data_IF_531511739699
#
_entry.id   IF_531511739699
#
_cell.length_a   1.000
_cell.length_b   1.000
_cell.length_c   1.000
_cell.angle_alpha   90.00
_cell.angle_beta   90.00
_cell.angle_gamma   90.00
#
_symmetry.space_group_name_H-M   'P 1'
#
loop_
_entity.id
_entity.type
_entity.pdbx_description
1 polymer ?
#
# COMPACT_ATOMS: atom_id res chain seq x y z
N UNK A 1 4.52 25.38 -12.06
CA UNK A 1 4.45 24.35 -12.96
C UNK A 1 4.67 23.28 -11.71
N UNK A 2 3.85 22.12 -12.33
CA UNK A 2 3.72 21.09 -11.88
C UNK A 2 5.07 19.96 -12.14
N UNK A 3 5.32 19.88 -11.12
CA UNK A 3 6.84 18.61 -10.78
C UNK A 3 5.78 17.35 -11.67
N UNK A 4 6.35 16.85 -12.78
CA UNK A 4 5.84 15.45 -13.33
C UNK A 4 6.68 14.36 -12.26
N UNK A 5 5.18 13.81 -11.56
CA UNK A 5 5.96 12.24 -11.27
C UNK A 5 5.79 11.48 -12.21
N UNK A 6 7.15 10.66 -11.71
CA UNK A 6 7.74 9.41 -12.44
C UNK A 6 7.47 8.48 -11.46
N UNK A 7 6.67 7.19 -12.17
CA UNK A 7 6.63 6.16 -11.49
C UNK A 7 7.31 4.82 -12.13
N UNK A 8 7.67 3.81 -11.05
CA UNK A 8 8.27 2.96 -11.63
C UNK A 8 7.15 1.81 -12.11
N UNK A 9 7.15 0.69 -12.60
CA UNK A 9 6.63 -0.57 -13.14
C UNK A 9 5.52 -0.84 -11.82
N UNK A 10 6.51 -1.10 -10.93
CA UNK A 10 5.51 -1.66 -9.45
C UNK A 10 4.72 -0.84 -9.04
N UNK A 11 5.37 0.57 -8.46
CA UNK A 11 4.25 1.88 -8.36
C UNK A 11 3.72 1.93 -8.93
N UNK A 12 3.23 1.59 -10.53
CA UNK A 12 2.05 1.93 -11.69
C UNK A 12 1.17 0.95 -11.35
N UNK A 13 1.83 -0.51 -10.67
CA UNK A 13 0.82 -1.83 -10.60
C UNK A 13 -0.02 -1.21 -8.90
N UNK A 14 0.71 -0.43 -8.17
CA UNK A 14 0.48 -0.44 -6.78
C UNK A 14 -0.01 0.71 -6.63
N UNK A 15 -0.58 1.54 -7.65
CA UNK A 15 -1.41 2.77 -7.09
C UNK A 15 -2.86 2.39 -8.58
N UNK A 16 -2.29 1.73 -9.18
CA UNK A 16 -3.64 1.19 -10.15
C UNK A 16 -4.33 0.28 -9.22
N UNK A 17 -3.80 -0.68 -8.76
CA UNK A 17 -4.41 -1.38 -7.78
C UNK A 17 -5.40 -0.50 -6.25
N UNK A 18 -5.02 0.50 -5.81
CA UNK A 18 -5.49 1.21 -4.89
C UNK A 18 -6.39 2.10 -5.37
N UNK A 19 -6.53 2.53 -6.61
CA UNK A 19 -7.48 3.21 -7.21
C UNK A 19 -8.87 2.42 -6.93
N UNK A 20 -8.63 0.84 -8.05
CA UNK A 20 -9.40 0.39 -7.47
C UNK A 20 -10.17 -0.20 -6.55
N UNK A 21 -9.40 -0.09 -5.26
CA UNK A 21 -9.68 -0.58 -4.04
C UNK A 21 -9.53 0.31 -2.95
N UNK A 22 -10.23 2.27 -3.05
CA UNK A 22 -10.06 3.22 -2.50
C UNK A 22 -10.71 2.92 -1.01
N UNK A 23 -9.59 2.16 -0.71
CA UNK A 23 -9.96 2.26 0.77
C UNK A 23 -8.55 2.17 1.99
N UNK A 24 -8.15 2.25 3.18
CA UNK A 24 -7.56 1.69 3.85
C UNK A 24 -6.87 0.10 3.46
N UNK A 25 -5.61 0.22 3.21
CA UNK A 25 -5.29 -0.99 2.61
C UNK A 25 -4.22 -1.74 3.78
N UNK A 26 -4.49 -3.12 3.86
CA UNK A 26 -2.77 -3.25 4.54
C UNK A 26 -1.99 -3.77 3.90
N UNK A 27 -0.76 -3.25 3.55
CA UNK A 27 0.58 -3.48 2.94
C UNK A 27 1.38 -4.75 2.48
N UNK A 28 0.32 -5.71 3.07
CA UNK A 28 0.77 -7.08 3.16
C UNK A 28 -0.41 -7.84 1.94
N UNK A 29 -1.13 -7.34 2.14
CA UNK A 29 -2.82 -7.91 1.40
C UNK A 29 -2.49 -7.15 0.09
N UNK A 30 -1.97 -5.92 -0.18
CA UNK A 30 -1.33 -5.32 -1.02
C UNK A 30 -0.90 -5.87 -2.09
N UNK A 31 0.63 -6.34 -1.15
CA UNK A 31 1.52 -7.29 -1.80
C UNK A 31 1.08 -8.32 -2.41
N UNK A 32 0.54 -9.20 -1.52
CA UNK A 32 -0.10 -10.50 -2.43
C UNK A 32 -0.84 -10.42 -3.43
N UNK A 33 -2.16 -9.19 -3.79
CA UNK A 33 -2.90 -9.25 -5.06
C UNK A 33 -2.03 -8.41 -6.28
N UNK A 34 -0.75 -8.00 -5.83
CA UNK A 34 0.20 -7.05 -6.72
C UNK A 34 0.58 -8.38 -7.28
N UNK A 35 1.48 -9.38 -6.11
CA UNK A 35 2.61 -10.20 -6.34
C UNK A 35 4.05 -8.95 -6.73
N UNK A 36 4.05 -8.49 -5.88
CA UNK A 36 4.74 -8.03 -5.67
C UNK A 36 5.85 -8.51 -4.20
N UNK A 37 6.92 -8.68 -4.05
CA UNK A 37 7.97 -9.16 -3.21
C UNK A 37 8.44 -8.00 -2.14
N UNK A 38 8.72 -6.84 -3.21
CA UNK A 38 9.53 -5.63 -2.57
C UNK A 38 8.35 -4.30 -1.64
N UNK A 39 7.19 -5.07 -1.25
CA UNK A 39 6.22 -4.03 -1.25
C UNK A 39 6.49 -2.43 -0.96
N UNK A 40 6.83 -2.91 0.17
CA UNK A 40 7.22 -1.45 1.34
C UNK A 40 8.67 -0.73 0.80
N UNK A 41 9.38 -0.63 0.00
CA UNK A 41 9.93 0.62 -0.84
C UNK A 41 9.01 0.96 -1.98
N UNK A 42 8.23 0.51 -2.28
CA UNK A 42 7.31 1.09 -3.44
C UNK A 42 6.47 1.73 -2.75
N UNK A 43 5.73 1.15 -1.53
CA UNK A 43 4.78 2.10 -0.52
C UNK A 43 5.21 3.49 -0.15
N UNK A 44 6.71 3.37 0.52
CA UNK A 44 7.53 4.22 0.78
C UNK A 44 7.40 5.28 -0.26
N UNK A 45 7.60 4.80 -1.54
CA UNK A 45 7.98 6.15 -2.49
C UNK A 45 6.56 6.37 -2.68
N UNK A 46 5.87 5.88 -3.16
CA UNK A 46 4.19 6.61 -3.20
C UNK A 46 3.95 7.85 -2.02
N UNK A 47 4.28 7.22 -1.01
CA UNK A 47 4.24 7.92 0.03
C UNK A 47 4.81 9.65 0.36
N UNK A 48 5.92 9.34 -0.28
CA UNK A 48 6.91 10.29 -0.41
C UNK A 48 6.62 11.15 -1.58
N UNK A 49 6.00 10.83 -2.11
CA UNK A 49 5.50 11.44 -3.45
C UNK A 49 3.80 11.77 -3.44
N UNK A 50 3.63 11.90 -1.99
CA UNK A 50 2.19 12.47 -1.94
C UNK A 50 0.84 11.47 -2.11
N UNK A 51 0.65 10.68 -2.53
CA UNK A 51 -0.03 9.65 -3.77
C UNK A 51 -0.75 8.69 -2.47
N UNK A 52 -0.02 8.72 -1.66
CA UNK A 52 -0.31 7.64 -0.23
C UNK A 52 -0.10 8.08 0.61
N UNK A 53 -1.22 7.82 1.81
CA UNK A 53 -0.83 8.36 3.02
C UNK A 53 -0.75 7.13 3.90
N UNK A 54 -0.30 6.70 5.47
CA UNK A 54 -0.02 6.06 6.40
C UNK A 54 -1.14 5.79 7.06
N UNK A 55 -2.10 4.48 7.06
CA UNK A 55 -3.41 4.84 8.09
C UNK A 55 -2.67 4.24 9.75
N UNK A 56 -3.57 3.94 10.04
CA UNK A 56 -3.01 3.16 11.05
C UNK A 56 -3.18 1.67 11.30
N UNK A 57 -1.87 1.12 12.02
CA UNK A 57 -1.59 -0.11 12.27
C UNK A 57 -3.05 -0.98 12.59
N UNK A 58 -3.11 -2.14 11.58
CA UNK A 58 -4.08 -3.07 11.59
C UNK A 58 -3.38 -3.83 12.73
N UNK A 59 -4.08 -4.79 13.72
CA UNK A 59 -4.04 -5.76 14.45
C UNK A 59 -4.70 -6.59 13.91
N UNK A 60 -3.52 -8.33 13.36
CA UNK A 60 -4.37 -9.51 13.51
C UNK A 60 -3.51 -10.49 14.01
N UNK A 61 -4.39 -11.57 14.45
CA UNK A 61 -3.92 -12.76 15.10
C UNK A 61 -3.45 -13.85 14.68
N UNK A 62 -2.57 -14.22 14.83
CA UNK A 62 -2.33 -15.92 13.95
C UNK A 62 -2.41 -16.31 15.08
N UNK A 63 -3.25 -17.80 14.32
CA UNK A 63 -3.22 -18.76 15.36
C UNK A 63 -2.65 -20.08 14.96
N UNK A 64 -1.48 -20.27 15.44
CA UNK A 64 -0.09 -21.62 15.05
C UNK A 64 -1.18 -23.00 15.07
N UNK A 65 -0.20 -23.90 14.56
CA UNK A 65 -0.82 -25.10 15.17
C UNK A 65 -0.53 -25.43 16.84
N UNK A 66 0.33 -24.60 17.25
CA UNK A 66 0.36 -24.73 18.61
C UNK A 66 -0.31 -24.10 19.58
N UNK A 67 -1.08 -23.76 19.48
CA UNK A 67 -2.42 -23.12 19.96
C UNK A 67 -1.64 -21.82 20.43
N UNK A 68 -0.89 -20.75 20.15
CA UNK A 68 -0.50 -19.39 20.85
C UNK A 68 -0.85 -18.78 19.64
N UNK A 69 -1.74 -17.85 20.15
CA UNK A 69 -2.27 -16.52 19.09
C UNK A 69 -1.38 -15.35 19.59
N UNK A 70 -0.52 -14.72 18.66
CA UNK A 70 0.26 -13.67 19.01
C UNK A 70 -0.17 -12.90 17.72
N UNK A 71 -0.64 -11.76 18.64
CA UNK A 71 -1.37 -10.42 17.59
C UNK A 71 0.38 -9.88 17.08
N UNK A 72 -0.04 -9.35 15.69
CA UNK A 72 1.05 -8.58 15.05
C UNK A 72 0.26 -7.50 13.97
N UNK A 73 1.21 -6.39 14.24
CA UNK A 73 0.68 -5.16 13.74
C UNK A 73 0.78 -4.79 12.38
N UNK A 74 0.39 -4.78 11.43
CA UNK A 74 0.25 -4.84 10.00
C UNK A 74 0.18 -3.17 9.62
N UNK A 75 1.42 -3.03 8.73
CA UNK A 75 0.90 -1.64 8.18
C UNK A 75 0.06 -0.86 7.64
N UNK A 76 -0.55 -0.06 7.12
CA UNK A 76 -1.83 0.04 6.73
C UNK A 76 -1.66 1.63 5.06
N UNK A 77 -1.82 1.21 4.62
CA UNK A 77 -1.82 2.60 3.55
C UNK A 77 -3.60 2.75 3.05
N UNK A 78 -3.57 4.31 2.38
CA UNK A 78 -4.64 4.59 1.61
C UNK A 78 -4.28 5.76 0.62
N UNK A 79 -5.27 5.73 -0.55
CA UNK A 79 -4.53 6.92 -1.45
C UNK A 79 -4.57 8.62 -0.63
N UNK A 80 -4.37 9.51 -1.23
CA UNK A 80 -4.32 10.64 -0.84
C UNK A 80 -5.59 11.00 -1.80
N UNK A 81 -5.77 11.98 -2.01
CA UNK A 81 -7.09 13.10 -2.95
C UNK A 81 -5.71 12.85 -4.25
N UNK A 82 -4.36 13.53 -3.96
CA UNK A 82 -3.59 13.28 -5.26
C UNK A 82 -3.72 12.07 -5.63
N UNK A 83 -3.48 10.77 -5.36
CA UNK A 83 -3.19 9.33 -5.43
C UNK A 83 -4.39 8.99 -6.40
N UNK A 84 -5.49 9.49 -5.66
CA UNK A 84 -7.11 9.08 -6.12
C UNK A 84 -7.20 9.65 -7.66
N UNK A 85 -6.61 10.94 -7.62
CA UNK A 85 -6.97 11.22 -9.00
C UNK A 85 -5.39 11.68 -10.13
N UNK A 86 -4.74 10.73 -9.49
CA UNK A 86 -3.73 10.78 -10.40
C UNK A 86 -3.75 10.03 -11.55
N UNK A 87 -3.25 10.49 -12.83
CA UNK A 87 -3.35 9.62 -14.74
C UNK A 87 -2.01 9.00 -14.24
N UNK A 88 -2.50 7.14 -14.42
CA UNK A 88 -1.59 6.52 -14.47
C UNK A 88 -1.33 6.40 -16.50
N UNK A 89 -0.35 6.72 -16.34
CA UNK A 89 0.56 6.45 -18.17
C UNK A 89 0.41 4.43 -18.53
#
# INVERSE_FOLDING_TARGET
MEDKIILTDNGKKVLAYMQSHDRLLVGKDIAEETGIKGIYPVLNSLVNKGLVDRGEPETREFTNNKVETKPKDYKTYQLTEKGRNHIID
#
